data_IF_530612246544
#
_entry.id   IF_530612246544
#
_cell.length_a   1.000
_cell.length_b   1.000
_cell.length_c   1.000
_cell.angle_alpha   90.00
_cell.angle_beta   90.00
_cell.angle_gamma   90.00
#
_symmetry.space_group_name_H-M   'P 1'
#
loop_
_entity.id
_entity.type
_entity.pdbx_description
1 polymer ?
#
# COMPACT_ATOMS: atom_id res chain seq x y z
N UNK A 1 -11.28 -14.84 -6.54
CA UNK A 1 -10.67 -13.69 -6.42
C UNK A 1 -9.72 -13.40 -5.24
N UNK A 2 -9.85 -14.29 -4.55
CA UNK A 2 -8.54 -14.14 -3.26
C UNK A 2 -7.04 -14.27 -3.56
N UNK A 3 -7.40 -15.80 -4.50
CA UNK A 3 -5.83 -15.72 -4.93
C UNK A 3 -5.29 -14.74 -5.51
N UNK A 4 -5.50 -13.74 -6.32
CA UNK A 4 -5.10 -12.09 -6.43
C UNK A 4 -4.41 -11.48 -5.64
N UNK A 5 -5.12 -11.93 -4.03
CA UNK A 5 -4.55 -11.15 -2.46
C UNK A 5 -3.79 -11.89 -2.44
N UNK A 6 -2.15 -11.55 -2.47
CA UNK A 6 -1.25 -11.87 -1.79
C UNK A 6 -0.37 -11.64 -0.45
N UNK A 7 0.21 -12.38 0.35
CA UNK A 7 0.98 -12.08 1.41
C UNK A 7 2.53 -12.34 0.96
N UNK A 8 3.08 -11.59 0.95
CA UNK A 8 5.14 -11.77 0.72
C UNK A 8 5.73 -11.43 1.51
N UNK A 9 6.41 -11.85 2.01
CA UNK A 9 8.12 -11.16 3.01
C UNK A 9 8.99 -10.47 2.51
N UNK A 10 8.99 -9.14 2.26
CA UNK A 10 9.47 -8.33 1.80
C UNK A 10 10.65 -7.50 2.39
N UNK A 11 10.70 -7.88 3.67
CA UNK A 11 11.74 -7.00 4.72
C UNK A 11 12.39 -8.21 6.28
N UNK A 12 13.14 -8.24 6.12
CA UNK A 12 14.13 -8.69 7.27
C UNK A 12 13.68 -8.23 8.97
N UNK A 13 13.96 -8.67 9.93
CA UNK A 13 13.50 -8.06 11.04
C UNK A 13 14.09 -6.83 11.73
N UNK A 14 15.10 -6.84 11.33
CA UNK A 14 16.69 -6.21 11.58
C UNK A 14 16.49 -4.79 10.81
N UNK A 15 15.79 -5.33 9.28
CA UNK A 15 15.49 -4.39 8.06
C UNK A 15 13.96 -3.53 8.81
N UNK A 16 13.34 -4.00 9.12
CA UNK A 16 12.15 -3.32 9.67
C UNK A 16 12.61 -2.45 11.04
N UNK A 17 13.20 -2.62 11.38
CA UNK A 17 13.62 -2.09 12.97
C UNK A 17 14.41 -0.50 12.54
N UNK A 18 15.59 -0.90 11.47
CA UNK A 18 15.99 0.11 10.74
C UNK A 18 15.27 1.33 10.48
N UNK A 19 13.97 0.44 9.72
CA UNK A 19 13.20 1.25 8.98
C UNK A 19 12.27 1.98 9.63
N UNK A 20 11.87 1.62 10.71
CA UNK A 20 10.90 2.32 12.23
C UNK A 20 11.75 3.32 12.58
N UNK A 21 12.83 3.35 12.94
CA UNK A 21 14.03 4.29 13.55
C UNK A 21 14.34 5.68 12.76
N UNK A 22 14.40 5.26 11.05
CA UNK A 22 14.08 5.95 10.62
C UNK A 22 13.34 6.84 10.09
N UNK A 23 11.77 6.58 10.34
CA UNK A 23 10.65 6.70 10.18
C UNK A 23 10.30 7.51 11.17
N UNK A 24 10.75 7.39 12.65
CA UNK A 24 10.22 7.64 14.09
C UNK A 24 11.22 9.37 13.74
N UNK A 25 11.95 9.55 13.06
CA UNK A 25 12.26 11.40 12.89
C UNK A 25 11.38 11.92 11.99
N UNK A 26 10.38 11.23 11.33
CA UNK A 26 9.20 12.17 10.81
C UNK A 26 8.22 12.95 11.56
N UNK A 27 7.64 13.89 10.77
CA UNK A 27 6.54 14.55 12.14
C UNK A 27 5.20 13.82 10.57
N UNK A 28 4.31 13.37 11.64
CA UNK A 28 2.89 12.83 10.94
C UNK A 28 1.70 13.58 10.97
N UNK A 29 1.54 13.81 9.63
CA UNK A 29 0.12 14.92 9.30
C UNK A 29 -0.93 14.13 9.59
N UNK A 30 -2.61 14.46 9.35
CA UNK A 30 -3.87 13.67 8.79
C UNK A 30 -3.49 13.64 7.44
N UNK A 31 -4.06 12.88 7.12
CA UNK A 31 -3.85 11.83 5.66
C UNK A 31 -5.21 12.60 5.19
N UNK A 32 -5.10 13.34 4.04
CA UNK A 32 -6.32 13.75 2.84
C UNK A 32 -7.14 12.48 2.08
N UNK A 33 -7.81 12.61 1.79
CA UNK A 33 -9.12 12.08 0.61
C UNK A 33 -9.13 13.11 -0.39
N UNK A 34 -9.26 12.51 -1.56
CA UNK A 34 -9.90 12.79 -2.44
C UNK A 34 -11.30 12.52 -2.76
N UNK A 35 -11.78 13.34 -2.92
CA UNK A 35 -13.64 13.29 -2.74
C UNK A 35 -14.01 13.66 -4.32
N UNK A 36 -14.98 12.08 -5.06
CA UNK A 36 -15.24 12.46 -6.37
C UNK A 36 -16.39 13.92 -6.75
N UNK A 37 -16.03 14.66 -5.74
CA UNK A 37 -17.26 15.56 -5.37
C UNK A 37 -16.12 17.00 -6.20
N UNK A 38 -15.88 16.76 -7.58
CA UNK A 38 -15.71 18.29 -8.23
C UNK A 38 -14.41 19.10 -7.48
N UNK A 39 -14.18 19.42 -6.09
CA UNK A 39 -13.22 20.14 -5.43
C UNK A 39 -11.95 19.88 -5.51
N UNK A 40 -10.82 20.54 -6.44
CA UNK A 40 -9.65 20.31 -7.34
C UNK A 40 -8.55 19.68 -5.62
N UNK A 41 -8.78 20.07 -4.66
CA UNK A 41 -8.08 19.90 -3.81
C UNK A 41 -7.96 18.83 -2.67
N UNK A 42 -7.42 17.82 -2.03
CA UNK A 42 -7.77 16.59 -1.70
C UNK A 42 -8.02 17.46 -0.07
N UNK A 43 -8.59 17.24 0.67
CA UNK A 43 -9.43 17.44 2.08
C UNK A 43 -9.50 15.86 3.10
N UNK A 44 -9.31 16.63 4.01
CA UNK A 44 -9.48 15.84 5.98
C UNK A 44 -10.88 15.72 5.96
N UNK A 45 -11.02 14.06 5.45
CA UNK A 45 -12.75 13.62 5.96
C UNK A 45 -13.03 12.72 6.92
N UNK A 46 -12.84 12.87 8.15
CA UNK A 46 -12.69 11.65 9.23
C UNK A 46 -14.02 11.40 9.02
N UNK A 47 -14.66 11.17 8.25
CA UNK A 47 -15.81 9.84 8.17
C UNK A 47 -15.18 8.87 6.75
N UNK A 48 -14.30 9.11 5.94
CA UNK A 48 -13.46 8.47 5.61
C UNK A 48 -12.63 7.41 6.29
N UNK A 49 -11.55 8.65 6.45
CA UNK A 49 -10.29 8.31 6.72
C UNK A 49 -9.57 9.08 7.91
N UNK A 50 -9.39 8.52 8.90
CA UNK A 50 -8.55 8.98 10.40
C UNK A 50 -7.42 8.74 10.92
N UNK A 51 -6.29 8.16 10.07
CA UNK A 51 -5.08 8.04 9.79
C UNK A 51 -4.05 9.09 9.59
N UNK A 52 -3.03 9.19 10.28
CA UNK A 52 -1.93 10.11 10.16
C UNK A 52 -0.54 9.49 8.77
N UNK A 53 -0.27 10.59 8.37
CA UNK A 53 0.81 9.98 7.00
C UNK A 53 2.25 10.96 7.32
N UNK A 54 2.94 10.05 6.57
CA UNK A 54 3.97 11.07 5.66
C UNK A 54 4.53 10.02 4.61
N UNK A 55 5.65 10.92 4.09
CA UNK A 55 6.06 10.39 2.67
C UNK A 55 7.50 10.00 2.85
N UNK A 56 8.32 8.83 2.51
CA UNK A 56 9.85 8.71 2.92
C UNK A 56 10.31 9.71 1.70
N UNK A 57 11.73 10.13 2.21
CA UNK A 57 12.60 10.69 1.16
C UNK A 57 13.17 9.82 0.12
N UNK A 58 12.62 9.89 -1.27
CA UNK A 58 12.81 9.24 -2.34
C UNK A 58 14.27 9.01 -2.51
N UNK A 59 15.49 9.88 -1.91
CA UNK A 59 16.83 9.96 -2.33
C UNK A 59 17.47 9.09 -1.11
N UNK A 60 16.69 8.81 -0.02
CA UNK A 60 17.31 8.46 1.37
C UNK A 60 18.27 7.03 1.17
N UNK A 61 18.88 6.37 1.43
CA UNK A 61 19.45 4.83 1.13
C UNK A 61 18.24 4.06 1.85
N UNK A 62 17.95 3.92 3.29
CA UNK A 62 17.04 3.26 3.45
C UNK A 62 15.54 3.32 2.57
N UNK A 63 15.00 4.00 2.24
CA UNK A 63 14.24 4.47 1.16
C UNK A 63 13.94 3.57 0.29
N UNK A 64 15.84 3.99 -0.95
CA UNK A 64 15.98 3.73 -1.75
C UNK A 64 15.66 1.46 -1.90
N UNK A 65 16.52 1.07 -0.81
CA UNK A 65 17.01 0.07 -0.72
C UNK A 65 15.20 -0.91 -0.30
N UNK A 66 14.44 0.03 0.43
CA UNK A 66 13.03 -0.55 0.92
C UNK A 66 12.38 -0.18 -0.25
N UNK A 67 12.50 0.42 -1.31
CA UNK A 67 11.93 0.10 -2.65
C UNK A 67 12.29 -0.56 -3.53
N UNK A 68 13.78 -1.34 -3.46
CA UNK A 68 14.02 -2.36 -4.25
C UNK A 68 13.27 -3.70 -3.44
N UNK A 69 13.30 -3.95 -2.07
CA UNK A 69 12.69 -4.97 -1.42
C UNK A 69 11.47 -5.30 -2.34
N UNK A 70 10.63 -4.13 -2.07
CA UNK A 70 8.79 -3.66 -2.53
C UNK A 70 8.84 -4.96 -4.14
N UNK A 71 9.74 -4.03 -4.85
CA UNK A 71 9.98 -4.66 -6.09
C UNK A 71 10.76 -6.02 -6.51
N UNK A 72 11.63 -6.57 -5.55
CA UNK A 72 11.64 -8.27 -5.12
C UNK A 72 9.60 -8.80 -5.01
N UNK A 73 9.59 -8.25 -4.09
CA UNK A 73 8.61 -9.01 -3.70
C UNK A 73 7.43 -8.57 -4.50
N UNK A 74 7.18 -7.66 -5.56
CA UNK A 74 6.41 -7.74 -6.65
C UNK A 74 6.41 -8.92 -7.88
N UNK A 75 7.91 -8.97 -8.17
CA UNK A 75 8.46 -10.29 -8.55
C UNK A 75 7.78 -11.48 -8.65
N UNK A 76 8.07 -11.62 -7.15
CA UNK A 76 7.04 -12.86 -6.37
C UNK A 76 5.97 -13.15 -6.44
N UNK A 77 5.17 -11.87 -6.11
CA UNK A 77 3.80 -11.51 -6.54
C UNK A 77 3.19 -12.37 -8.27
N UNK A 78 4.30 -11.52 -9.21
CA UNK A 78 3.84 -12.23 -10.38
C UNK A 78 3.85 -13.78 -10.28
N UNK A 79 5.33 -14.06 -9.99
CA UNK A 79 5.16 -15.40 -10.00
C UNK A 79 3.74 -16.49 -9.78
N UNK A 80 3.46 -16.59 -8.48
CA UNK A 80 2.84 -16.83 -7.91
C UNK A 80 1.33 -16.66 -8.34
N UNK A 81 1.19 -15.77 -8.90
CA UNK A 81 0.18 -15.49 -9.72
C UNK A 81 -0.19 -15.80 -10.94
N UNK A 82 1.20 -16.09 -11.90
CA UNK A 82 1.12 -16.63 -12.76
C UNK A 82 0.81 -18.57 -12.72
N UNK A 83 1.17 -18.97 -11.80
CA UNK A 83 0.85 -20.11 -11.31
C UNK A 83 -0.13 -20.17 -11.20
N UNK A 84 -1.09 -19.63 -10.75
CA UNK A 84 -2.58 -19.92 -10.19
C UNK A 84 -3.55 -19.63 -11.92
N UNK A 85 -2.71 -18.67 -12.64
CA UNK A 85 -3.50 -18.16 -13.98
C UNK A 85 -2.29 -18.12 -14.76
N UNK A 86 -2.91 -19.42 -15.68
CA UNK A 86 -1.45 -19.18 -16.94
C UNK A 86 -1.73 -18.24 -17.87
N UNK A 87 -2.48 -17.51 -18.00
CA UNK A 87 -2.81 -16.30 -19.06
C UNK A 87 -2.29 -15.18 -17.72
N UNK A 88 -1.99 -14.54 -17.01
CA UNK A 88 -1.69 -13.79 -16.30
C UNK A 88 -0.46 -12.61 -16.55
N UNK A 89 0.07 -13.87 -17.32
CA UNK A 89 0.92 -12.64 -18.13
C UNK A 89 0.99 -11.85 -19.40
N UNK A 90 -0.78 -11.97 -19.63
CA UNK A 90 -0.97 -10.94 -20.43
C UNK A 90 -2.04 -9.54 -19.76
N UNK A 91 -1.63 -9.85 -18.30
CA UNK A 91 -2.19 -8.73 -17.40
C UNK A 91 -1.11 -7.15 -17.49
N UNK A 92 -1.27 -6.34 -17.57
CA UNK A 92 -0.31 -5.11 -16.95
C UNK A 92 0.23 -5.15 -15.89
N UNK A 93 0.89 -6.34 -15.37
CA UNK A 93 1.38 -6.57 -14.24
C UNK A 93 2.66 -5.23 -14.43
N UNK A 94 3.03 -4.34 -13.93
CA UNK A 94 3.85 -3.21 -13.86
C UNK A 94 5.15 -3.70 -14.01
N UNK A 95 6.08 -3.28 -14.88
CA UNK A 95 7.30 -4.13 -15.37
C UNK A 95 8.09 -4.26 -13.80
N UNK A 96 9.22 -5.47 -14.32
CA UNK A 96 10.63 -5.66 -13.20
C UNK A 96 10.96 -4.34 -12.75
N UNK A 97 11.94 -4.42 -12.15
CA UNK A 97 12.77 -4.50 -11.21
C UNK A 97 13.61 -3.13 -12.28
N UNK A 98 14.53 -3.42 -13.25
CA UNK A 98 15.32 -2.74 -13.83
C UNK A 98 14.66 -1.39 -14.75
N UNK A 99 13.76 -1.63 -14.93
CA UNK A 99 12.78 -0.19 -16.01
C UNK A 99 11.86 -0.25 -15.41
N UNK A 100 11.68 1.25 -15.00
CA UNK A 100 10.70 2.16 -15.50
C UNK A 100 9.09 1.57 -14.35
N UNK A 101 9.90 1.47 -13.30
CA UNK A 101 8.67 0.78 -12.23
C UNK A 101 7.86 2.28 -11.86
N UNK A 102 6.87 2.65 -12.93
CA UNK A 102 5.65 3.67 -12.79
C UNK A 102 5.42 3.16 -11.32
N UNK A 103 6.00 3.81 -10.42
CA UNK A 103 5.42 3.82 -8.74
C UNK A 103 4.89 4.87 -8.18
N UNK A 104 4.45 5.06 -7.22
CA UNK A 104 4.29 5.98 -6.20
C UNK A 104 5.93 5.64 -5.55
N UNK A 105 5.93 7.34 -4.98
CA UNK A 105 6.36 7.56 -3.67
C UNK A 105 6.06 6.53 -2.29
N UNK A 106 6.72 6.07 -1.64
CA UNK A 106 6.16 5.18 -0.51
C UNK A 106 5.80 6.37 0.68
N UNK A 107 4.84 6.24 1.02
CA UNK A 107 3.61 6.65 1.70
C UNK A 107 3.56 5.86 3.07
N UNK A 108 3.77 6.32 4.66
CA UNK A 108 3.76 5.90 5.70
C UNK A 108 2.62 5.83 6.61
N UNK A 109 1.78 4.97 6.85
CA UNK A 109 0.14 5.55 7.35
C UNK A 109 0.18 5.04 9.06
N UNK A 110 0.01 5.84 9.92
CA UNK A 110 -0.21 5.32 11.30
C UNK A 110 -1.59 5.64 11.46
N UNK A 111 -2.13 4.44 12.64
CA UNK A 111 -3.35 4.48 12.78
C UNK A 111 -3.18 3.78 14.49
N UNK A 112 -3.87 5.33 15.08
CA UNK A 112 -3.93 4.87 16.81
C UNK A 112 -4.97 4.26 16.88
N UNK A 113 -6.03 4.32 18.51
CA UNK A 113 -6.93 4.07 19.01
C UNK A 113 -7.70 4.81 18.00
N UNK A 114 -9.05 3.96 17.68
CA UNK A 114 -10.27 4.25 16.82
C UNK A 114 -9.70 5.01 15.69
N UNK A 115 -8.97 4.25 15.09
CA UNK A 115 -8.53 5.33 13.74
C UNK A 115 -8.68 4.54 12.72
N UNK A 116 -9.32 4.45 11.03
CA UNK A 116 -9.72 3.42 10.31
C UNK A 116 -9.65 4.38 9.50
N UNK A 117 -9.49 3.62 8.32
CA UNK A 117 -9.92 3.79 6.38
C UNK A 117 -10.77 3.22 6.08
N UNK A 118 -12.20 3.98 5.81
CA UNK A 118 -13.43 2.98 5.21
C UNK A 118 -13.57 2.61 4.18
N UNK A 119 -14.22 1.40 3.13
CA UNK A 119 -14.19 1.07 1.99
C UNK A 119 -13.68 1.82 1.07
N UNK A 120 -12.69 1.57 0.02
CA UNK A 120 -12.78 2.02 -0.84
C UNK A 120 -11.56 1.62 -1.77
N UNK A 121 -11.43 1.77 -3.10
CA UNK A 121 -10.51 1.12 -3.76
C UNK A 121 -9.56 2.46 -4.34
N UNK A 122 -8.47 1.63 -4.99
CA UNK A 122 -6.99 2.37 -4.67
C UNK A 122 -7.19 3.32 -6.29
N UNK A 123 -8.25 2.63 -7.40
CA UNK A 123 -7.79 3.01 -8.73
C UNK A 123 -7.69 4.65 -7.84
N UNK A 124 -7.01 5.62 -8.46
CA UNK A 124 -7.04 7.34 -8.74
C UNK A 124 -7.34 7.27 -10.16
N UNK A 125 -8.09 8.20 -10.37
CA UNK A 125 -8.42 8.61 -11.84
C UNK A 125 -8.10 10.44 -11.88
N UNK A 126 -6.31 10.08 -11.79
CA UNK A 126 -5.85 11.87 -11.69
C UNK A 126 -5.97 12.19 -12.98
N UNK A 127 -7.16 13.15 -12.95
CA UNK A 127 -7.50 14.27 -13.73
C UNK A 127 -6.04 14.63 -14.41
N UNK A 128 -5.28 14.99 -13.89
CA UNK A 128 -3.33 15.61 -14.60
C UNK A 128 -2.56 14.33 -15.00
N UNK A 129 -2.91 13.00 -14.42
CA UNK A 129 -1.95 12.00 -15.03
C UNK A 129 -3.11 10.83 -15.86
N UNK A 130 -3.51 11.40 -16.71
CA UNK A 130 -4.65 10.82 -17.93
C UNK A 130 -4.25 9.70 -18.29
N UNK A 131 -2.77 9.55 -18.33
CA UNK A 131 -1.76 8.64 -18.92
C UNK A 131 -1.38 7.26 -17.99
N UNK A 132 -1.95 7.26 -16.93
CA UNK A 132 -1.54 6.61 -15.68
C UNK A 132 -2.51 5.84 -14.59
N UNK A 133 -2.71 4.95 -14.25
CA UNK A 133 -3.54 4.74 -13.17
C UNK A 133 -3.14 3.26 -12.11
N UNK A 134 -3.67 3.39 -11.28
CA UNK A 134 -2.84 2.29 -10.13
C UNK A 134 -3.78 0.82 -10.48
N UNK A 135 -2.56 0.08 -10.38
CA UNK A 135 -2.85 -1.37 -11.23
C UNK A 135 -2.61 -2.48 -9.91
N UNK A 136 -1.50 -2.26 -9.16
CA UNK A 136 -0.77 -2.70 -8.11
C UNK A 136 -0.87 -1.97 -7.08
N UNK A 137 -1.77 -2.64 -5.84
CA UNK A 137 -1.66 -1.72 -4.66
C UNK A 137 -0.53 -2.97 -3.45
N UNK A 138 0.16 -2.33 -2.93
CA UNK A 138 1.06 -2.86 -1.90
C UNK A 138 1.13 -2.34 -0.69
N UNK A 139 0.99 -3.03 0.42
CA UNK A 139 0.60 -2.23 1.87
C UNK A 139 1.38 -3.29 2.66
N UNK A 140 2.80 -2.60 3.18
CA UNK A 140 3.99 -3.24 3.95
C UNK A 140 3.38 -3.16 5.55
N UNK A 141 3.10 -4.25 6.36
CA UNK A 141 3.03 -4.07 7.68
C UNK A 141 4.32 -3.83 8.69
N UNK A 142 4.70 -2.84 9.05
CA UNK A 142 6.06 -2.13 10.20
C UNK A 142 5.84 -2.49 11.69
N UNK A 143 4.45 -2.96 12.12
CA UNK A 143 4.34 -3.20 13.35
C UNK A 143 3.52 -4.07 13.38
N UNK A 144 3.45 -5.05 14.90
CA UNK A 144 2.32 -5.76 15.09
C UNK A 144 2.21 -5.90 16.60
N UNK A 145 2.41 -4.49 17.36
CA UNK A 145 1.93 -4.01 18.97
C UNK A 145 0.86 -3.41 18.62
N UNK A 146 -0.45 -4.18 17.90
CA UNK A 146 -1.56 -3.54 18.29
C UNK A 146 -2.77 -4.80 17.77
N UNK A 147 -3.79 -4.10 18.61
CA UNK A 147 -5.37 -4.70 18.51
C UNK A 147 -6.29 -4.34 17.65
N UNK A 148 -6.81 -5.04 16.50
CA UNK A 148 -7.39 -4.62 15.05
C UNK A 148 -6.92 -4.84 14.62
N UNK A 149 -7.11 -3.23 13.60
CA UNK A 149 -6.15 -2.71 12.33
C UNK A 149 -5.81 -3.86 11.35
N UNK A 150 -6.69 -4.84 11.44
CA UNK A 150 -6.59 -5.22 9.71
C UNK A 150 -6.86 -4.64 8.26
N UNK A 151 -6.51 -5.67 7.30
CA UNK A 151 -6.73 -4.64 6.21
C UNK A 151 -7.96 -5.72 5.58
N UNK A 152 -9.64 -5.31 5.71
CA UNK A 152 -10.45 -5.91 5.54
C UNK A 152 -11.36 -5.69 4.13
N UNK A 153 -11.12 -6.58 3.39
CA UNK A 153 -11.61 -7.35 2.20
C UNK A 153 -13.46 -7.49 2.24
N UNK A 154 -13.66 -8.08 1.59
CA UNK A 154 -15.53 -7.86 1.51
C UNK A 154 -15.89 -9.23 2.06
N UNK A 155 -14.73 -10.39 1.76
CA UNK A 155 -14.82 -11.62 2.34
C UNK A 155 -13.84 -12.62 3.11
N UNK A 156 -12.91 -11.32 3.39
CA UNK A 156 -11.43 -11.84 4.12
C UNK A 156 -11.14 -10.68 4.76
N UNK A 157 -9.86 -11.02 5.82
CA UNK A 157 -9.20 -10.36 6.85
C UNK A 157 -7.79 -10.29 6.79
N UNK A 158 -6.74 -9.62 6.69
CA UNK A 158 -5.44 -9.76 6.49
C UNK A 158 -4.78 -8.89 7.75
N UNK A 159 -4.18 -9.54 8.17
CA UNK A 159 -2.93 -8.83 9.20
C UNK A 159 -1.69 -9.54 9.23
N UNK A 160 -0.75 -8.93 8.13
CA UNK A 160 0.60 -9.79 7.76
C UNK A 160 1.43 -9.48 9.32
N UNK A 161 2.54 -9.78 9.58
CA UNK A 161 3.79 -9.68 10.41
C UNK A 161 4.62 -8.87 10.11
N UNK A 162 5.11 -7.87 10.90
CA UNK A 162 5.88 -6.81 10.35
C UNK A 162 7.04 -7.42 9.19
N UNK A 163 7.32 -6.63 8.19
CA UNK A 163 8.17 -7.45 6.70
C UNK A 163 7.69 -7.92 5.84
N UNK A 164 6.01 -8.24 5.89
CA UNK A 164 5.40 -8.73 4.70
C UNK A 164 4.47 -7.77 4.26
N UNK A 165 4.19 -7.83 3.15
CA UNK A 165 3.13 -6.89 2.40
C UNK A 165 2.20 -8.16 1.87
N UNK A 166 1.18 -6.63 1.99
CA UNK A 166 -0.21 -7.24 1.37
C UNK A 166 -0.16 -7.07 0.01
N UNK A 167 -0.47 -7.63 -0.92
CA UNK A 167 -0.07 -6.90 -2.33
C UNK A 167 -1.33 -7.68 -3.21
N UNK A 168 -2.41 -7.00 -4.05
CA UNK A 168 -3.46 -7.14 -4.49
C UNK A 168 -3.82 -6.10 -5.99
N UNK A 169 -4.31 -6.19 -6.66
CA UNK A 169 -5.32 -5.02 -7.79
C UNK A 169 -5.98 -3.97 -7.04
N UNK A 170 -5.31 -3.00 -7.51
CA UNK A 170 -5.73 -1.61 -7.17
C UNK A 170 -7.75 -1.11 -7.92
N UNK A 171 -7.72 -2.29 -8.25
CA UNK A 171 -9.24 -1.86 -9.09
C UNK A 171 -10.05 -1.83 -8.25
N UNK A 172 -11.26 -1.55 -8.82
CA UNK A 172 -13.02 -1.99 -7.67
C UNK A 172 -13.28 -2.69 -7.64
N UNK A 173 -12.56 -4.59 -8.47
CA UNK A 173 -13.25 -5.54 -7.64
C UNK A 173 -12.31 -5.56 -6.35
N UNK A 174 -11.75 -5.09 -6.13
CA UNK A 174 -11.03 -5.35 -4.80
C UNK A 174 -10.89 -4.26 -3.85
N UNK A 175 -12.33 -3.81 -3.62
CA UNK A 175 -12.39 -2.75 -2.39
C UNK A 175 -12.19 -3.26 -1.06
N UNK A 176 -11.56 -2.56 -0.45
CA UNK A 176 -10.63 -2.69 0.97
C UNK A 176 -11.02 -1.74 2.07
N UNK A 177 -11.05 -2.02 3.08
CA UNK A 177 -10.88 -0.92 4.30
C UNK A 177 -9.33 -1.31 5.16
N UNK A 178 -8.83 -0.25 6.01
CA UNK A 178 -8.46 -0.61 7.16
C UNK A 178 -9.01 -0.64 8.81
N UNK A 179 -9.34 -1.52 9.02
CA UNK A 179 -9.96 -1.75 10.29
C UNK A 179 -9.52 -0.94 11.30
N UNK A 180 -10.47 -0.51 12.34
CA UNK A 180 -10.40 -0.08 13.68
C UNK A 180 -9.38 -0.60 14.35
N UNK A 181 -8.10 0.29 14.62
CA UNK A 181 -7.37 0.15 15.77
C UNK A 181 -8.25 0.15 17.04
N UNK A 182 -7.98 -1.54 17.54
CA UNK A 182 -8.74 -1.28 19.14
C UNK A 182 -7.73 -1.07 20.18
N UNK A 183 -6.54 -1.21 20.11
CA UNK A 183 -5.30 -0.99 20.87
C UNK A 183 -3.87 -0.76 20.41
N UNK A 184 -3.22 0.02 20.94
CA UNK A 184 -1.45 -0.05 20.10
C UNK A 184 -1.32 1.11 18.97
N UNK A 185 -0.65 1.23 18.42
CA UNK A 185 -0.41 1.74 17.28
C UNK A 185 0.31 0.80 16.37
N UNK A 186 -0.84 0.96 14.90
CA UNK A 186 -0.36 0.02 13.38
C UNK A 186 0.22 1.34 12.55
N UNK A 187 1.32 0.75 12.13
CA UNK A 187 1.89 1.42 10.80
C UNK A 187 2.17 0.62 10.06
N UNK A 188 2.02 1.04 8.44
CA UNK A 188 1.78 0.32 7.75
C UNK A 188 2.89 1.20 6.25
N UNK A 189 3.53 1.01 5.53
CA UNK A 189 4.05 1.44 4.58
C UNK A 189 2.92 1.05 3.28
N UNK A 190 2.93 2.26 2.10
CA UNK A 190 1.95 2.11 1.33
C UNK A 190 2.60 2.38 0.30
N UNK A 191 2.45 2.07 -1.25
CA UNK A 191 3.12 2.23 -2.57
C UNK A 191 1.56 1.38 -3.78
N UNK A 192 1.58 2.02 -4.62
CA UNK A 192 1.24 1.64 -5.57
C UNK A 192 2.19 1.70 -7.37
N UNK A 193 1.70 0.51 -7.93
CA UNK A 193 2.76 0.52 -9.40
C UNK A 193 1.55 1.13 -10.34
N UNK A 194 1.56 1.30 -11.41
CA UNK A 194 1.18 2.46 -12.45
C UNK A 194 1.55 1.39 -13.86
N UNK A 195 0.23 1.36 -14.84
CA UNK A 195 0.29 1.21 -16.17
C UNK A 195 0.31 2.17 -17.02
N UNK A 196 0.80 2.30 -17.83
CA UNK A 196 0.43 3.68 -18.85
C UNK A 196 -0.78 3.01 -20.11
N UNK A 197 -1.69 3.89 -19.63
CA UNK A 197 -3.25 4.49 -20.49
C UNK A 197 -2.24 4.73 -22.24
N UNK A 198 -2.65 3.09 -23.26
CA UNK A 198 -2.65 2.97 -24.37
C UNK A 198 -3.59 4.01 -24.71
#
# INVERSE_FOLDING_TARGET
>A
MDNLIQVIKVLESNEVEELNNYIDTFKFEKNTVFNESKTENPRFDPNIRTSTGTSLVETHELTINFHHKINLGLDEYKRRVQNIHSNFSYYPVPGGYDTYSWREGIQVLQYKKNQEYKFHHDVADHKERKEFYRTISVIVYLTDDFKGGGTLFPHTSFKPKPGYALIFPSNWCYPHAGEPVTEGIKRVAVTWYYVERN
#
